data_IF_961850718962
#
_entry.id   IF_961850718962
#
_cell.length_a   1.000
_cell.length_b   1.000
_cell.length_c   1.000
_cell.angle_alpha   90.00
_cell.angle_beta   90.00
_cell.angle_gamma   90.00
#
_symmetry.space_group_name_H-M   'P 1'
#
loop_
_entity.id
_entity.type
_entity.pdbx_description
1 polymer ?
#
# COMPACT_ATOMS: atom_id res chain seq x y z
N UNK A 1 -18.70 -35.36 51.46
CA UNK A 1 -19.37 -34.08 50.68
C UNK A 1 -18.80 -33.10 50.16
N UNK A 2 -18.10 -33.59 48.50
CA UNK A 2 -17.31 -33.12 47.89
C UNK A 2 -16.69 -33.37 46.41
N UNK A 3 -16.98 -34.82 46.54
CA UNK A 3 -16.93 -35.34 44.87
C UNK A 3 -18.00 -35.80 44.12
N UNK A 4 -19.37 -35.18 44.32
CA UNK A 4 -20.14 -34.66 43.20
C UNK A 4 -20.52 -33.20 42.50
N UNK A 5 -19.80 -32.47 43.46
CA UNK A 5 -19.42 -31.00 42.82
C UNK A 5 -18.09 -30.94 41.73
N UNK A 6 -17.21 -31.69 41.94
CA UNK A 6 -15.86 -31.63 41.10
C UNK A 6 -16.42 -32.71 40.07
N UNK A 7 -16.86 -33.83 39.90
CA UNK A 7 -18.00 -34.59 39.18
C UNK A 7 -18.47 -33.71 38.00
N UNK A 8 -19.38 -33.04 38.46
CA UNK A 8 -20.41 -31.60 37.67
C UNK A 8 -19.73 -30.60 37.29
N UNK A 9 -18.33 -29.84 37.83
CA UNK A 9 -17.48 -29.06 37.56
C UNK A 9 -16.68 -29.65 36.23
N UNK A 10 -16.11 -30.65 36.44
CA UNK A 10 -15.51 -31.36 35.25
C UNK A 10 -16.23 -31.43 33.96
N UNK A 11 -17.66 -31.77 34.27
CA UNK A 11 -18.36 -32.60 33.01
C UNK A 11 -19.00 -31.05 32.31
N UNK A 12 -19.27 -30.45 33.23
CA UNK A 12 -19.27 -28.27 32.17
C UNK A 12 -18.28 -28.21 31.89
N UNK A 13 -17.15 -28.07 32.27
CA UNK A 13 -15.87 -27.83 31.51
C UNK A 13 -15.92 -28.63 30.18
N UNK A 14 -15.59 -29.80 29.85
CA UNK A 14 -15.68 -30.76 29.31
C UNK A 14 -17.18 -30.48 27.87
N UNK A 15 -18.24 -30.32 28.69
CA UNK A 15 -19.22 -29.36 27.05
C UNK A 15 -18.79 -27.82 26.87
N UNK A 16 -18.48 -27.05 27.57
CA UNK A 16 -17.93 -25.69 26.95
C UNK A 16 -16.96 -25.85 25.97
N UNK A 17 -15.63 -26.50 26.41
CA UNK A 17 -14.73 -26.82 25.61
C UNK A 17 -15.36 -27.51 24.50
N UNK A 18 -15.99 -28.58 24.25
CA UNK A 18 -16.50 -28.72 23.05
C UNK A 18 -17.25 -27.88 22.24
N UNK A 19 -18.41 -26.61 22.89
CA UNK A 19 -19.05 -25.66 22.18
C UNK A 19 -17.91 -24.69 21.48
N UNK A 20 -17.12 -24.41 22.42
CA UNK A 20 -15.64 -23.33 22.31
C UNK A 20 -14.99 -23.94 20.55
N UNK A 21 -14.95 -25.42 20.80
CA UNK A 21 -14.45 -25.99 19.81
C UNK A 21 -14.98 -25.85 18.16
N UNK A 22 -16.25 -26.25 18.33
CA UNK A 22 -17.03 -26.18 17.24
C UNK A 22 -17.56 -24.86 16.67
N UNK A 23 -17.56 -23.86 17.69
CA UNK A 23 -17.43 -22.48 17.33
C UNK A 23 -16.75 -22.19 16.70
N UNK A 24 -15.20 -22.46 17.02
CA UNK A 24 -13.58 -22.32 16.08
C UNK A 24 -13.91 -22.78 14.50
N UNK A 25 -14.71 -24.38 15.05
CA UNK A 25 -14.54 -24.51 13.61
C UNK A 25 -15.79 -24.31 12.51
N UNK A 26 -16.75 -23.74 13.16
CA UNK A 26 -17.74 -22.81 12.21
C UNK A 26 -16.63 -21.34 11.95
N UNK A 27 -16.86 -20.83 12.18
CA UNK A 27 -15.85 -19.50 12.31
C UNK A 27 -14.85 -20.04 11.27
N UNK A 28 -14.00 -20.91 11.40
CA UNK A 28 -12.95 -21.21 10.33
C UNK A 28 -13.35 -21.57 9.31
N UNK A 29 -14.22 -22.22 8.93
CA UNK A 29 -15.07 -22.99 8.11
C UNK A 29 -15.60 -21.44 6.80
N UNK A 30 -16.33 -20.42 7.97
CA UNK A 30 -17.24 -19.02 7.49
C UNK A 30 -15.85 -18.49 6.65
N UNK A 31 -14.57 -18.71 7.66
CA UNK A 31 -13.17 -18.10 6.85
C UNK A 31 -13.03 -18.37 5.38
N UNK A 32 -12.66 -19.29 5.77
CA UNK A 32 -12.25 -20.25 4.47
C UNK A 32 -13.41 -20.32 3.27
N UNK A 33 -14.65 -19.88 3.29
CA UNK A 33 -15.33 -20.35 2.33
C UNK A 33 -15.74 -18.67 1.24
N UNK A 34 -15.17 -17.62 2.89
CA UNK A 34 -14.98 -16.20 2.30
C UNK A 34 -14.09 -16.27 1.68
N UNK A 35 -13.08 -16.89 1.81
CA UNK A 35 -11.59 -16.25 1.07
C UNK A 35 -11.79 -17.02 -0.40
N UNK A 36 -12.33 -19.06 -0.48
CA UNK A 36 -12.52 -18.67 -1.49
C UNK A 36 -13.54 -18.09 -2.26
N UNK A 37 -14.62 -17.55 -1.81
CA UNK A 37 -15.45 -16.65 -2.64
C UNK A 37 -14.89 -15.55 -3.34
N UNK A 38 -14.06 -14.93 -2.33
CA UNK A 38 -13.59 -13.53 -2.58
C UNK A 38 -12.29 -13.91 -3.86
N UNK A 39 -11.65 -15.20 -4.06
CA UNK A 39 -10.44 -15.31 -4.97
C UNK A 39 -11.03 -15.85 -6.07
N UNK A 40 -12.60 -16.22 -5.85
CA UNK A 40 -12.96 -17.13 -7.07
C UNK A 40 -13.92 -15.88 -8.07
N UNK A 41 -14.39 -14.59 -7.42
CA UNK A 41 -14.71 -13.74 -7.66
C UNK A 41 -13.80 -12.81 -8.44
N UNK A 42 -12.76 -12.58 -7.99
CA UNK A 42 -11.20 -11.84 -8.32
C UNK A 42 -10.82 -12.27 -9.95
N UNK A 43 -10.70 -14.24 -9.56
CA UNK A 43 -10.41 -14.71 -11.01
C UNK A 43 -11.01 -14.41 -11.78
N UNK A 44 -12.46 -14.72 -11.47
CA UNK A 44 -13.51 -14.30 -12.30
C UNK A 44 -13.43 -12.92 -13.59
N UNK A 45 -13.30 -11.84 -12.43
CA UNK A 45 -13.22 -10.57 -12.80
C UNK A 45 -11.78 -10.66 -13.74
N UNK A 46 -10.40 -10.56 -13.30
CA UNK A 46 -9.32 -10.87 -14.12
C UNK A 46 -9.68 -11.64 -15.53
N UNK A 47 -10.28 -13.11 -15.83
CA UNK A 47 -10.46 -13.10 -16.74
C UNK A 47 -11.12 -12.77 -17.80
N UNK A 48 -12.51 -11.93 -17.21
CA UNK A 48 -13.27 -11.55 -18.36
C UNK A 48 -12.38 -9.98 -18.62
N UNK A 49 -11.80 -9.95 -18.12
CA UNK A 49 -10.70 -8.46 -18.75
C UNK A 49 -10.06 -9.05 -19.57
N UNK A 50 -9.11 -10.43 -19.60
CA UNK A 50 -8.64 -10.98 -20.38
C UNK A 50 -8.92 -11.81 -21.54
N UNK A 51 -10.41 -11.79 -21.01
CA UNK A 51 -11.14 -12.40 -22.25
C UNK A 51 -12.05 -11.31 -23.32
N UNK A 52 -11.70 -10.07 -22.86
CA UNK A 52 -11.88 -8.71 -24.01
C UNK A 52 -10.97 -8.50 -24.24
N UNK A 53 -9.63 -8.86 -24.62
CA UNK A 53 -8.09 -8.46 -25.06
C UNK A 53 -7.02 -7.84 -24.15
N UNK A 54 -7.44 -7.66 -22.95
CA UNK A 54 -6.87 -6.43 -22.51
C UNK A 54 -5.87 -7.18 -21.18
N UNK A 55 -4.39 -6.67 -21.08
CA UNK A 55 -3.41 -7.33 -20.12
C UNK A 55 -4.12 -7.38 -18.83
N UNK A 56 -3.29 -8.39 -18.08
CA UNK A 56 -4.04 -8.44 -16.54
C UNK A 56 -2.48 -8.65 -15.77
N UNK A 57 -1.27 -8.58 -16.36
CA UNK A 57 0.05 -8.65 -15.96
C UNK A 57 1.11 -7.51 -16.32
N UNK A 58 1.93 -6.94 -15.64
CA UNK A 58 3.23 -5.93 -15.78
C UNK A 58 3.60 -6.61 -17.19
N UNK A 59 3.94 -7.50 -17.27
CA UNK A 59 4.45 -8.18 -18.26
C UNK A 59 3.76 -8.52 -20.08
N UNK A 60 2.78 -9.00 -19.58
CA UNK A 60 1.63 -8.52 -20.28
C UNK A 60 1.03 -6.94 -21.10
N UNK A 61 1.23 -6.16 -20.00
CA UNK A 61 0.63 -4.64 -20.58
C UNK A 61 2.49 -4.13 -21.12
N UNK A 62 3.34 -4.58 -20.84
CA UNK A 62 4.52 -3.92 -21.27
C UNK A 62 4.82 -4.37 -22.81
N UNK A 63 4.44 -5.88 -23.26
CA UNK A 63 4.49 -6.81 -24.13
C UNK A 63 3.34 -5.44 -25.39
N UNK A 64 2.36 -5.31 -24.50
CA UNK A 64 0.98 -4.88 -25.40
C UNK A 64 1.26 -3.65 -25.93
N UNK A 65 1.70 -2.62 -25.09
CA UNK A 65 2.83 -1.33 -25.65
C UNK A 65 3.72 -1.42 -26.31
N UNK A 66 4.05 -1.28 -27.61
CA UNK A 66 5.56 -0.80 -28.31
C UNK A 66 5.68 0.34 -28.09
N UNK A 67 6.81 1.18 -27.79
CA UNK A 67 7.53 2.22 -28.17
C UNK A 67 7.66 2.47 -29.36
N UNK A 68 6.88 3.28 -30.23
CA UNK A 68 6.91 3.84 -32.02
C UNK A 68 8.48 4.21 -32.03
N UNK A 69 9.13 3.39 -33.28
CA UNK A 69 10.61 3.12 -33.58
C UNK A 69 10.82 5.05 -33.67
N UNK A 70 11.91 5.69 -33.53
CA UNK A 70 12.06 6.98 -32.89
C UNK A 70 11.18 7.86 -32.26
N UNK A 71 10.36 7.23 -31.32
CA UNK A 71 10.05 8.14 -30.27
C UNK A 71 10.88 7.96 -28.78
N UNK A 72 11.48 9.01 -28.28
CA UNK A 72 11.84 8.86 -26.73
C UNK A 72 11.04 8.39 -25.75
N UNK A 73 11.31 7.39 -24.95
CA UNK A 73 10.54 6.94 -23.81
C UNK A 73 10.75 7.91 -22.62
N UNK A 74 9.86 9.15 -22.51
CA UNK A 74 10.46 9.66 -21.05
C UNK A 74 10.59 9.19 -19.95
N UNK A 75 10.27 7.93 -19.66
CA UNK A 75 10.05 7.15 -18.45
C UNK A 75 12.30 6.51 -18.56
N UNK A 76 12.46 6.52 -19.33
CA UNK A 76 14.13 6.50 -19.22
C UNK A 76 15.22 8.17 -18.43
N UNK A 77 13.64 8.76 -19.30
CA UNK A 77 14.69 10.49 -18.75
C UNK A 77 14.49 10.50 -17.22
N UNK A 78 12.54 10.32 -16.30
CA UNK A 78 12.53 10.21 -15.26
C UNK A 78 13.13 9.15 -14.36
N UNK A 79 14.05 8.32 -15.07
CA UNK A 79 14.64 7.07 -14.48
C UNK A 79 15.96 8.01 -14.20
N UNK A 80 16.56 8.33 -15.23
CA UNK A 80 17.90 9.26 -14.59
C UNK A 80 17.92 10.26 -13.43
N UNK A 81 16.57 11.06 -13.88
CA UNK A 81 16.41 11.62 -12.88
C UNK A 81 16.61 11.51 -11.18
N UNK A 82 15.60 10.02 -10.95
CA UNK A 82 15.40 9.36 -9.68
C UNK A 82 16.73 8.96 -9.17
N UNK A 83 17.92 8.61 -9.77
CA UNK A 83 18.93 7.98 -10.18
C UNK A 83 20.11 9.57 -9.27
N UNK A 84 19.94 10.49 -9.70
CA UNK A 84 20.34 11.69 -9.07
C UNK A 84 19.79 12.41 -8.32
N UNK A 85 18.75 12.20 -7.69
CA UNK A 85 17.48 12.38 -6.60
C UNK A 85 18.75 12.63 -5.23
N UNK A 86 18.64 13.41 -4.41
CA UNK A 86 19.50 13.40 -3.10
C UNK A 86 17.81 13.83 -1.98
N UNK A 87 17.98 12.50 -1.25
CA UNK A 87 17.18 12.69 -0.53
C UNK A 87 17.08 13.63 0.92
N UNK A 88 17.10 14.30 1.33
CA UNK A 88 16.86 15.39 2.30
C UNK A 88 16.33 14.82 3.67
N UNK A 89 16.96 14.46 5.22
CA UNK A 89 16.00 13.80 5.80
C UNK A 89 15.14 14.72 6.52
N UNK A 90 14.45 13.66 7.15
CA UNK A 90 13.04 13.97 7.77
C UNK A 90 13.19 15.47 8.57
N UNK A 91 14.07 15.39 9.54
CA UNK A 91 14.01 16.49 9.99
C UNK A 91 14.29 18.09 9.44
N UNK A 92 15.03 17.85 8.09
CA UNK A 92 15.42 18.77 7.31
C UNK A 92 14.37 18.88 6.48
N UNK A 93 13.59 17.99 5.91
CA UNK A 93 12.03 18.25 5.30
C UNK A 93 11.28 18.93 5.98
N UNK A 94 11.02 18.80 7.47
CA UNK A 94 9.89 18.93 8.20
C UNK A 94 9.43 21.03 8.17
N UNK A 95 10.84 21.62 7.84
CA UNK A 95 10.69 22.86 7.30
C UNK A 95 10.16 23.27 5.90
N UNK A 96 10.18 22.35 5.10
CA UNK A 96 9.73 23.16 3.51
C UNK A 96 8.37 22.62 3.62
N UNK A 97 7.57 23.81 2.73
CA UNK A 97 6.04 23.80 3.10
C UNK A 97 5.82 22.47 2.01
N UNK A 98 6.17 21.64 0.81
CA UNK A 98 5.58 20.87 -0.23
C UNK A 98 6.30 19.48 0.02
N UNK A 99 7.25 19.57 0.55
CA UNK A 99 7.54 18.23 0.53
C UNK A 99 8.22 17.65 2.22
N UNK A 100 7.61 18.53 2.83
CA UNK A 100 7.61 18.36 4.26
C UNK A 100 6.05 19.36 5.11
N UNK A 101 6.50 19.75 6.33
CA UNK A 101 4.89 20.35 7.26
C UNK A 101 5.20 21.92 7.04
N UNK A 102 6.13 22.49 6.49
CA UNK A 102 6.43 23.68 6.40
C UNK A 102 4.88 24.24 6.19
N UNK A 103 4.68 26.08 6.62
CA UNK A 103 3.42 26.38 6.39
C UNK A 103 3.72 27.05 4.82
N UNK A 104 2.88 26.75 3.97
CA UNK A 104 2.80 28.08 2.88
C UNK A 104 2.01 28.92 3.66
N UNK A 105 2.85 30.34 2.69
CA UNK A 105 2.00 31.36 3.45
C UNK A 105 0.39 31.56 2.34
N UNK A 106 -0.32 32.66 2.42
CA UNK A 106 -1.07 32.66 1.67
C UNK A 106 -0.93 33.19 0.49
N UNK A 107 -1.99 33.04 -0.77
CA UNK A 107 -1.51 32.69 -1.91
C UNK A 107 -0.80 34.33 -2.71
N UNK A 108 -0.99 35.63 -1.86
CA UNK A 108 -0.98 36.95 -1.72
C UNK A 108 0.42 37.50 -1.13
N UNK A 109 0.45 36.51 -0.05
CA UNK A 109 1.60 36.19 0.56
C UNK A 109 3.05 36.13 0.07
N UNK A 110 4.28 36.74 0.28
CA UNK A 110 5.77 36.10 -0.12
C UNK A 110 5.76 35.24 0.87
N UNK A 111 6.39 34.35 0.41
CA UNK A 111 7.21 32.95 1.12
C UNK A 111 8.36 34.01 2.22
N UNK A 112 8.31 33.71 3.38
CA UNK A 112 9.23 34.06 4.62
C UNK A 112 10.65 33.73 3.69
N UNK A 113 11.77 34.79 4.22
CA UNK A 113 12.94 34.51 3.59
C UNK A 113 13.75 33.00 3.84
N UNK A 114 13.68 32.88 4.95
CA UNK A 114 14.46 31.81 5.29
C UNK A 114 13.73 30.22 4.65
N UNK A 115 12.14 29.90 4.60
CA UNK A 115 11.89 29.47 3.60
C UNK A 115 12.20 29.11 2.43
N UNK A 116 12.48 30.79 1.87
CA UNK A 116 12.88 30.86 0.68
C UNK A 116 14.53 30.06 0.74
N UNK A 117 15.14 30.39 1.17
CA UNK A 117 16.36 30.09 1.45
C UNK A 117 16.44 27.68 1.47
N UNK A 118 15.74 27.57 1.82
CA UNK A 118 15.47 26.64 2.12
C UNK A 118 15.21 25.65 1.08
N UNK A 119 14.12 26.13 0.71
CA UNK A 119 13.77 25.70 -0.85
C UNK A 119 14.74 26.11 -1.95
N UNK A 120 15.48 27.17 -1.67
CA UNK A 120 16.21 27.14 -2.63
C UNK A 120 17.68 25.84 -2.78
N UNK A 121 18.08 25.92 -1.01
CA UNK A 121 18.97 25.20 -0.98
C UNK A 121 18.81 23.00 -1.21
N UNK A 122 17.66 22.87 -1.27
CA UNK A 122 16.83 21.76 -1.78
C UNK A 122 16.79 21.51 -3.08
N UNK A 123 16.70 22.72 -4.00
CA UNK A 123 16.24 22.52 -5.15
C UNK A 123 17.66 22.57 -6.08
N UNK A 124 18.64 22.83 -5.02
CA UNK A 124 20.47 23.05 -5.90
C UNK A 124 20.88 21.48 -5.41
N UNK A 125 20.68 21.19 -4.37
CA UNK A 125 20.89 19.82 -3.91
C UNK A 125 20.23 18.67 -5.01
N UNK A 126 19.03 19.13 -5.64
CA UNK A 126 18.63 18.30 -6.30
C UNK A 126 18.78 18.69 -7.88
N UNK A 127 19.74 19.56 -8.11
CA UNK A 127 19.74 20.10 -9.26
C UNK A 127 19.86 19.22 -10.44
N UNK A 128 20.70 17.76 -10.46
CA UNK A 128 20.79 17.17 -11.44
C UNK A 128 19.15 15.92 -11.32
N UNK A 129 19.09 15.72 -11.13
CA UNK A 129 17.61 15.31 -10.87
C UNK A 129 16.69 16.43 -11.61
N UNK A 130 16.73 17.61 -12.03
CA UNK A 130 15.31 18.50 -12.34
C UNK A 130 15.52 19.03 -14.02
#
# INVERSE_FOLDING_TARGET
MDDSEAAHKRGRKLKVSRILIVLLLITVCVFVVFRLRVRSKLRARIEAIRAAGYPVTLAELNEWYTIPEGAENAADTLIEAFLCYYEWNKTELESLPVFGRGKLPARTEPLAEETKGLVAQYLADNQQAL
#
